data_IF_782479864370
#
_entry.id   IF_782479864370
#
_cell.length_a   1.000
_cell.length_b   1.000
_cell.length_c   1.000
_cell.angle_alpha   90.00
_cell.angle_beta   90.00
_cell.angle_gamma   90.00
#
_symmetry.space_group_name_H-M   'P 1'
#
loop_
_entity.id
_entity.type
_entity.pdbx_description
1 polymer ?
#
# COMPACT_ATOMS: atom_id res chain seq x y z
N UNK A 1 14.78 15.00 44.52
CA UNK A 1 14.97 17.18 44.87
C UNK A 1 15.60 17.21 44.25
N UNK A 2 15.78 18.05 43.22
CA UNK A 2 16.71 19.30 43.16
C UNK A 2 16.23 20.59 43.21
N UNK A 3 17.41 21.38 43.45
CA UNK A 3 17.02 22.47 44.08
C UNK A 3 17.64 23.71 42.88
N UNK A 4 16.85 24.53 42.30
CA UNK A 4 17.42 25.31 41.25
C UNK A 4 17.11 26.64 41.66
N UNK A 5 18.18 28.00 41.71
CA UNK A 5 17.96 28.96 41.76
C UNK A 5 18.11 30.10 40.53
N UNK A 6 17.22 30.76 40.58
CA UNK A 6 16.65 31.91 39.52
C UNK A 6 16.77 32.97 39.73
N UNK A 7 17.02 33.71 38.88
CA UNK A 7 18.02 35.01 38.65
C UNK A 7 17.06 36.31 39.25
N UNK A 8 16.03 35.49 40.39
CA UNK A 8 15.21 36.29 41.15
C UNK A 8 15.73 35.75 42.33
N UNK A 9 15.40 35.73 43.27
CA UNK A 9 15.80 35.56 44.98
C UNK A 9 14.60 34.26 45.58
N UNK A 10 14.20 34.18 44.65
CA UNK A 10 13.35 32.62 44.60
C UNK A 10 13.62 31.05 44.84
N UNK A 11 13.66 30.85 45.88
CA UNK A 11 14.06 29.26 46.16
C UNK A 11 13.19 28.07 45.65
N UNK A 12 13.54 27.79 44.23
CA UNK A 12 12.49 26.62 43.77
C UNK A 12 12.90 25.06 43.69
N UNK A 13 11.79 24.14 44.02
CA UNK A 13 12.27 22.71 44.39
C UNK A 13 11.68 22.15 43.07
N UNK A 14 12.38 21.49 42.42
CA UNK A 14 11.87 20.44 41.46
C UNK A 14 11.80 18.70 41.91
N UNK A 15 10.61 18.52 42.01
CA UNK A 15 10.71 16.75 42.12
C UNK A 15 9.60 16.26 41.26
N UNK A 16 10.05 15.34 40.51
CA UNK A 16 9.69 14.18 40.13
C UNK A 16 8.41 13.52 40.69
N UNK A 17 7.39 13.57 40.18
CA UNK A 17 6.17 12.33 40.44
C UNK A 17 5.59 11.62 39.38
N UNK A 18 5.12 10.32 39.93
CA UNK A 18 4.79 9.62 38.85
C UNK A 18 3.21 10.12 38.57
N UNK A 19 2.79 9.63 36.95
CA UNK A 19 1.49 9.89 36.20
C UNK A 19 0.26 9.24 36.70
N UNK A 20 -0.49 9.49 37.02
CA UNK A 20 -2.02 8.31 37.45
C UNK A 20 -2.10 7.45 38.92
N UNK A 21 -1.67 8.57 40.11
CA UNK A 21 -1.51 8.09 40.98
C UNK A 21 -2.11 8.13 41.93
N UNK A 22 -3.30 9.31 41.98
CA UNK A 22 -4.05 9.85 42.96
C UNK A 22 -3.91 11.19 43.37
N UNK A 23 -2.06 11.58 42.81
CA UNK A 23 -2.13 12.91 44.15
C UNK A 23 -2.94 13.86 43.20
N UNK A 24 -3.99 14.76 43.63
CA UNK A 24 -4.54 15.75 43.37
C UNK A 24 -4.46 16.71 42.83
N UNK A 25 -3.44 17.51 43.35
CA UNK A 25 -2.25 18.55 42.13
C UNK A 25 -2.24 18.11 40.90
N UNK A 26 -1.51 16.72 40.79
CA UNK A 26 -0.97 16.23 39.99
C UNK A 26 -1.77 15.99 38.71
N UNK A 27 -3.09 15.47 39.28
CA UNK A 27 -4.38 15.09 37.89
C UNK A 27 -4.86 16.31 37.65
N UNK A 28 -5.08 17.02 39.01
CA UNK A 28 -5.94 18.63 38.27
C UNK A 28 -4.80 19.35 37.24
N UNK A 29 -3.41 19.25 37.26
CA UNK A 29 -2.47 19.76 36.54
C UNK A 29 -2.46 18.97 35.22
N UNK A 30 -3.05 18.22 34.84
CA UNK A 30 -2.89 16.79 33.87
C UNK A 30 -3.99 16.79 33.16
N UNK A 31 -5.26 17.22 33.84
CA UNK A 31 -6.53 17.09 33.38
C UNK A 31 -6.90 18.83 32.48
N UNK A 32 -5.95 19.96 33.44
CA UNK A 32 -6.13 21.19 33.00
C UNK A 32 -4.86 21.08 31.63
N UNK A 33 -4.26 20.74 31.16
CA UNK A 33 -3.17 20.49 30.45
C UNK A 33 -4.44 19.89 29.19
N UNK A 34 -4.57 18.94 29.41
CA UNK A 34 -5.66 18.22 28.45
C UNK A 34 -6.49 18.95 27.93
N UNK A 35 -7.37 19.68 29.07
CA UNK A 35 -8.14 20.42 28.34
C UNK A 35 -7.54 22.04 27.74
N UNK A 36 -6.62 22.14 28.21
CA UNK A 36 -5.38 23.34 27.14
C UNK A 36 -5.00 22.78 25.60
N UNK A 37 -5.06 21.51 25.30
CA UNK A 37 -4.46 20.98 24.58
C UNK A 37 -5.83 21.06 22.97
N UNK A 38 -6.62 21.07 23.65
CA UNK A 38 -8.14 21.04 22.59
C UNK A 38 -8.50 22.62 22.42
N UNK A 39 -7.53 23.24 22.83
CA UNK A 39 -8.12 25.35 22.27
C UNK A 39 -6.79 25.47 21.28
N UNK A 40 -7.42 26.43 20.47
CA UNK A 40 -6.36 26.68 19.92
C UNK A 40 -5.10 27.20 20.09
N UNK A 41 -4.34 26.75 19.42
CA UNK A 41 -2.57 27.33 19.43
C UNK A 41 -2.23 27.66 18.54
N UNK A 42 -1.34 29.36 19.09
CA UNK A 42 -0.22 29.82 17.68
C UNK A 42 -0.28 29.37 17.50
N UNK A 43 1.05 29.01 18.32
CA UNK A 43 2.66 29.11 18.36
C UNK A 43 2.57 26.89 17.86
N UNK A 44 2.12 26.23 16.42
CA UNK A 44 2.22 25.12 16.33
C UNK A 44 3.83 25.12 15.75
N UNK A 45 4.81 24.84 16.56
CA UNK A 45 5.78 24.28 16.35
C UNK A 45 5.65 22.48 16.43
N UNK A 46 4.78 22.21 15.73
CA UNK A 46 4.74 20.82 15.48
C UNK A 46 5.70 20.46 14.90
N UNK A 47 6.81 19.19 15.01
CA UNK A 47 7.10 18.09 14.28
C UNK A 47 6.90 18.15 12.71
N UNK A 48 7.91 17.92 12.26
CA UNK A 48 8.11 17.18 10.52
C UNK A 48 6.97 16.17 10.79
N UNK A 49 7.30 15.00 11.98
CA UNK A 49 6.73 13.78 12.26
C UNK A 49 5.53 13.70 12.65
N UNK A 50 4.88 15.11 13.65
CA UNK A 50 3.42 14.86 13.44
C UNK A 50 2.89 15.26 12.73
N UNK A 51 2.97 16.45 12.04
CA UNK A 51 2.46 17.11 10.69
C UNK A 51 2.15 15.66 9.65
N UNK A 52 3.47 14.93 9.71
CA UNK A 52 3.47 13.77 8.52
C UNK A 52 2.19 12.58 9.23
N UNK A 53 2.25 12.59 10.50
CA UNK A 53 0.88 11.63 10.90
C UNK A 53 -0.33 12.07 11.03
N UNK A 54 -0.26 13.27 11.19
CA UNK A 54 -1.73 14.11 10.50
C UNK A 54 -2.16 14.06 9.51
N UNK A 55 -1.28 14.07 8.47
CA UNK A 55 -1.33 14.12 6.89
C UNK A 55 -1.97 12.85 6.53
N UNK A 56 -1.11 11.83 6.96
CA UNK A 56 -1.24 10.48 6.67
C UNK A 56 -2.65 9.35 7.13
N UNK A 57 -3.10 10.16 8.41
CA UNK A 57 -4.34 9.85 8.82
C UNK A 57 -5.94 10.43 8.43
N UNK A 58 -5.84 11.59 7.76
CA UNK A 58 -6.72 12.52 7.04
C UNK A 58 -6.19 11.52 5.94
N UNK A 59 -5.86 12.26 5.14
CA UNK A 59 -5.79 11.23 3.55
C UNK A 59 -6.12 9.52 3.84
N UNK A 60 -5.86 8.88 4.59
CA UNK A 60 -6.96 7.43 5.47
C UNK A 60 -7.86 7.84 4.84
N UNK A 61 -8.11 8.21 6.00
CA UNK A 61 -9.82 8.84 6.21
C UNK A 61 -10.35 9.34 5.10
N UNK A 62 -10.07 10.17 4.34
CA UNK A 62 -10.72 10.69 2.91
C UNK A 62 -10.83 9.36 1.86
N UNK A 63 -9.31 8.77 1.90
CA UNK A 63 -9.68 7.43 0.93
C UNK A 63 -10.68 6.44 1.44
N UNK A 64 -10.74 5.92 2.76
CA UNK A 64 -11.94 5.37 3.10
C UNK A 64 -13.46 5.71 3.19
N UNK A 65 -13.39 6.67 2.91
CA UNK A 65 -14.91 7.15 2.53
C UNK A 65 -15.37 7.15 1.24
N UNK A 66 -14.24 7.72 -0.02
CA UNK A 66 -14.02 7.73 -1.29
C UNK A 66 -13.82 6.26 -1.61
N UNK A 67 -13.39 5.06 -1.09
CA UNK A 67 -13.23 3.92 -1.70
C UNK A 67 -14.09 2.89 -0.47
N UNK A 68 -15.64 3.06 -0.13
CA UNK A 68 -16.57 2.35 0.42
C UNK A 68 -16.65 0.47 0.64
N UNK A 69 -16.25 0.35 -0.79
CA UNK A 69 -16.29 -0.87 -1.39
C UNK A 69 -15.03 -1.67 -1.49
N UNK A 70 -13.54 -0.90 -0.56
CA UNK A 70 -12.33 -1.78 -0.89
C UNK A 70 -12.43 -2.56 -0.32
N UNK A 71 -11.81 -4.09 -0.41
CA UNK A 71 -11.39 -5.18 0.13
C UNK A 71 -10.65 -5.47 0.78
N UNK A 72 -10.69 -5.18 1.93
CA UNK A 72 -9.14 -5.91 3.04
C UNK A 72 -8.99 -6.82 3.31
N UNK A 73 -10.14 -7.57 2.79
CA UNK A 73 -9.51 -9.28 2.60
C UNK A 73 -9.36 -10.30 1.42
N UNK A 74 -8.30 -8.86 0.24
CA UNK A 74 -8.23 -9.58 -0.63
C UNK A 74 -7.16 -10.60 -0.40
N UNK A 75 -7.50 -11.78 -1.20
CA UNK A 75 -6.51 -12.82 -0.81
C UNK A 75 -5.14 -12.51 -1.69
N UNK A 76 -4.99 -11.21 -2.73
CA UNK A 76 -3.84 -10.70 -3.14
C UNK A 76 -2.85 -10.35 -2.19
N UNK A 77 -3.79 -9.53 -1.32
CA UNK A 77 -2.23 -9.34 0.16
C UNK A 77 -1.54 -10.50 0.89
N UNK A 78 -2.12 -11.39 0.82
CA UNK A 78 -1.79 -13.37 0.91
C UNK A 78 -0.57 -13.69 -0.12
N UNK A 79 -0.60 -12.79 -1.00
CA UNK A 79 0.63 -13.46 -2.03
C UNK A 79 1.73 -12.93 -1.35
N UNK A 80 3.33 -13.61 -1.71
CA UNK A 80 4.26 -13.06 -2.15
C UNK A 80 4.62 -11.54 -2.12
N UNK A 81 5.19 -10.81 -1.81
CA UNK A 81 6.03 -9.46 -2.71
C UNK A 81 6.03 -9.57 -4.02
N UNK A 82 6.86 -10.61 -4.31
CA UNK A 82 6.85 -10.36 -6.06
C UNK A 82 5.64 -11.01 -6.84
N UNK A 83 4.93 -12.26 -6.30
CA UNK A 83 3.39 -12.14 -7.24
C UNK A 83 2.54 -11.23 -7.08
N UNK A 84 2.56 -10.35 -5.83
CA UNK A 84 1.92 -9.19 -5.68
C UNK A 84 2.09 -8.26 -7.04
N UNK A 85 3.28 -7.93 -7.00
CA UNK A 85 3.57 -7.36 -8.15
C UNK A 85 3.25 -7.62 -9.82
N UNK A 86 3.38 -9.00 -9.98
CA UNK A 86 2.82 -9.38 -11.11
C UNK A 86 1.49 -9.35 -11.32
N UNK A 87 0.83 -9.68 -10.42
CA UNK A 87 -0.25 -9.79 -10.31
C UNK A 87 -1.17 -8.27 -10.45
N UNK A 88 -0.81 -6.93 -9.81
CA UNK A 88 -0.81 -5.34 -9.83
C UNK A 88 -0.50 -4.92 -11.32
N UNK A 89 0.35 -5.57 -12.11
CA UNK A 89 1.05 -5.20 -13.38
C UNK A 89 0.14 -5.60 -14.58
N UNK A 90 -0.17 -6.87 -14.05
CA UNK A 90 -1.32 -7.64 -14.89
C UNK A 90 -2.46 -6.77 -14.92
N UNK A 91 -3.31 -6.48 -13.43
CA UNK A 91 -4.55 -5.84 -13.46
C UNK A 91 -4.49 -4.78 -13.40
N UNK A 92 -2.87 -3.46 -13.44
CA UNK A 92 -3.27 -2.12 -14.04
C UNK A 92 -2.88 -2.32 -15.43
N UNK A 93 -2.57 -3.12 -16.25
CA UNK A 93 -1.77 -2.88 -17.47
C UNK A 93 -0.54 -2.08 -17.39
N UNK A 94 0.06 -1.18 -16.44
CA UNK A 94 1.21 -0.75 -16.04
C UNK A 94 2.56 -1.78 -16.01
N UNK A 95 2.81 -2.72 -17.56
CA UNK A 95 3.89 -3.59 -17.38
C UNK A 95 4.53 -3.44 -18.73
N UNK A 96 5.84 -4.13 -18.96
CA UNK A 96 6.37 -4.10 -19.90
C UNK A 96 5.75 -4.96 -21.24
N UNK A 97 4.92 -5.60 -21.32
CA UNK A 97 4.39 -5.96 -22.54
C UNK A 97 4.18 -5.06 -23.87
N UNK A 98 4.62 -5.23 -24.87
CA UNK A 98 4.92 -4.91 -26.43
C UNK A 98 3.27 -3.37 -26.07
N UNK A 99 2.18 -4.16 -26.00
CA UNK A 99 0.76 -3.12 -25.81
C UNK A 99 1.63 -2.01 -25.23
N UNK A 100 1.60 -2.15 -23.71
CA UNK A 100 2.06 -0.92 -22.95
C UNK A 100 3.15 -0.06 -23.12
N UNK A 101 4.37 -0.78 -23.94
CA UNK A 101 5.53 -0.07 -24.18
C UNK A 101 5.34 0.63 -24.94
N UNK A 102 4.97 0.41 -25.99
CA UNK A 102 4.90 1.08 -27.24
C UNK A 102 3.42 2.27 -27.43
N UNK A 103 2.42 1.50 -26.58
CA UNK A 103 1.35 2.48 -26.49
C UNK A 103 1.32 3.96 -26.13
N UNK A 104 2.24 3.60 -24.74
CA UNK A 104 2.61 4.80 -23.72
C UNK A 104 4.16 5.30 -23.70
N UNK A 105 5.06 4.50 -23.99
CA UNK A 105 6.29 4.88 -24.31
C UNK A 105 7.27 5.16 -25.64
N UNK A 106 6.29 4.57 -26.60
CA UNK A 106 7.06 4.68 -27.47
C UNK A 106 8.18 4.03 -27.42
N UNK A 107 8.41 2.92 -27.03
CA UNK A 107 9.61 1.75 -27.01
C UNK A 107 9.53 0.57 -27.50
N UNK A 108 10.35 0.30 -28.20
CA UNK A 108 10.15 -1.20 -29.43
C UNK A 108 9.29 -0.52 -30.69
N UNK A 109 9.27 -1.68 -31.60
CA UNK A 109 8.88 -1.68 -32.86
C UNK A 109 7.50 -1.62 -33.31
N UNK A 110 6.62 -2.38 -31.79
CA UNK A 110 5.20 -2.41 -32.59
C UNK A 110 4.58 -2.94 -31.29
N UNK A 111 3.64 -3.02 -30.63
CA UNK A 111 2.67 -3.73 -29.58
C UNK A 111 2.39 -4.74 -29.57
N UNK A 112 2.36 -5.67 -31.46
CA UNK A 112 2.30 -7.10 -31.69
C UNK A 112 2.75 -8.00 -30.60
N UNK A 113 2.22 -9.32 -30.41
CA UNK A 113 3.21 -10.63 -29.77
C UNK A 113 3.90 -10.94 -30.59
N UNK A 114 4.90 -11.68 -30.45
CA UNK A 114 6.14 -12.50 -31.02
C UNK A 114 5.19 -13.81 -32.21
N UNK A 115 4.38 -14.01 -31.19
CA UNK A 115 2.90 -15.12 -32.00
C UNK A 115 2.56 -14.55 -32.97
N UNK A 116 2.85 -13.18 -33.58
CA UNK A 116 1.61 -12.39 -34.89
C UNK A 116 0.34 -12.64 -34.61
N UNK A 117 -0.55 -12.88 -33.66
CA UNK A 117 -1.50 -13.37 -33.49
C UNK A 117 -2.84 -11.88 -33.29
N UNK A 118 -1.99 -11.37 -32.34
CA UNK A 118 -2.86 -10.38 -31.64
C UNK A 118 -1.90 -9.23 -30.86
N UNK A 119 -2.03 -8.31 -30.10
CA UNK A 119 -1.14 -7.35 -29.35
C UNK A 119 -1.14 -8.38 -27.92
N UNK A 120 -0.17 -7.93 -27.76
CA UNK A 120 0.85 -8.56 -26.75
C UNK A 120 0.11 -7.75 -25.21
N UNK A 121 -0.64 -8.13 -24.91
CA UNK A 121 -1.37 -7.69 -23.79
C UNK A 121 -1.56 -8.65 -22.59
N UNK A 122 -2.02 -8.75 -21.28
CA UNK A 122 -2.18 -9.31 -20.29
C UNK A 122 -3.33 -10.44 -21.11
N UNK A 123 -4.16 -9.75 -21.78
CA UNK A 123 -5.58 -10.68 -21.93
C UNK A 123 -4.93 -11.46 -22.73
N UNK A 124 -4.27 -11.51 -24.19
CA UNK A 124 -3.59 -12.42 -25.24
C UNK A 124 -2.66 -13.23 -24.22
N UNK A 125 -1.87 -12.41 -23.50
CA UNK A 125 -0.68 -13.53 -22.92
C UNK A 125 -1.39 -14.55 -21.87
N UNK A 126 -3.10 -14.46 -21.00
CA UNK A 126 -3.04 -15.36 -19.82
C UNK A 126 -4.35 -15.87 -20.94
N UNK A 127 -4.43 -15.64 -22.39
CA UNK A 127 -5.83 -16.65 -23.07
C UNK A 127 -5.27 -17.30 -24.29
N UNK A 128 -5.14 -16.75 -24.87
CA UNK A 128 -4.65 -16.38 -26.33
C UNK A 128 -3.22 -17.32 -27.34
N UNK A 129 -1.95 -16.54 -25.99
CA UNK A 129 -0.73 -16.56 -27.29
C UNK A 129 -0.89 -18.01 -27.38
N UNK A 130 -0.23 -18.27 -28.50
CA UNK A 130 -0.17 -19.75 -29.08
C UNK A 130 1.90 -19.86 -28.63
N UNK A 131 2.26 -19.40 -28.17
CA UNK A 131 3.61 -19.18 -27.84
C UNK A 131 3.93 -19.96 -26.47
N UNK A 132 2.56 -19.85 -25.62
CA UNK A 132 2.71 -20.31 -24.28
C UNK A 132 1.34 -21.10 -24.10
N UNK A 133 0.70 -21.90 -25.16
CA UNK A 133 -0.50 -22.51 -25.44
C UNK A 133 0.34 -23.95 -24.75
N UNK A 134 1.43 -24.55 -24.43
CA UNK A 134 1.81 -25.76 -23.36
C UNK A 134 1.78 -25.48 -21.72
N UNK A 135 2.62 -24.36 -21.75
CA UNK A 135 2.59 -23.77 -20.07
C UNK A 135 1.46 -23.17 -19.62
N UNK A 136 0.26 -22.96 -20.20
CA UNK A 136 -1.14 -22.74 -20.67
C UNK A 136 -1.79 -23.85 -20.14
N UNK A 137 -1.77 -24.56 -20.70
CA UNK A 137 -2.82 -25.98 -20.67
C UNK A 137 -1.96 -26.70 -19.48
N UNK A 138 -0.82 -26.72 -19.32
CA UNK A 138 -0.33 -27.06 -17.60
C UNK A 138 -0.70 -26.59 -16.83
N UNK A 139 -1.00 -25.40 -16.81
CA UNK A 139 -1.12 -23.93 -15.75
C UNK A 139 -2.72 -24.46 -15.62
N UNK A 140 -3.78 -24.35 -16.51
CA UNK A 140 -5.49 -24.69 -16.34
C UNK A 140 -5.87 -25.40 -17.74
N UNK A 141 -5.74 -26.76 -16.94
CA UNK A 141 -6.13 -27.85 -18.02
C UNK A 141 -7.44 -27.66 -18.98
N UNK A 142 -8.40 -26.85 -17.89
CA UNK A 142 -10.03 -26.44 -18.12
C UNK A 142 -9.73 -24.90 -18.51
N UNK A 143 -10.57 -24.43 -19.81
CA UNK A 143 -10.65 -22.96 -19.62
C UNK A 143 -10.98 -22.02 -18.48
N UNK A 144 -10.28 -21.18 -17.97
CA UNK A 144 -10.50 -20.36 -16.84
C UNK A 144 -10.81 -18.82 -17.59
N UNK A 145 -11.56 -18.16 -17.21
CA UNK A 145 -11.74 -17.07 -17.37
C UNK A 145 -10.92 -15.88 -17.36
N UNK A 146 -10.54 -14.87 -17.65
CA UNK A 146 -9.89 -13.77 -17.74
C UNK A 146 -9.76 -13.03 -16.20
N UNK A 147 -11.07 -12.93 -15.82
CA UNK A 147 -11.81 -12.62 -14.43
C UNK A 147 -11.37 -13.23 -13.66
N UNK A 148 -11.31 -14.65 -13.63
CA UNK A 148 -10.44 -15.86 -12.06
C UNK A 148 -8.88 -15.77 -12.23
N UNK A 149 -8.65 -15.58 -13.38
CA UNK A 149 -7.24 -15.27 -13.55
C UNK A 149 -6.24 -14.29 -12.17
N UNK A 150 -7.40 -13.22 -13.10
CA UNK A 150 -6.91 -11.87 -12.49
C UNK A 150 -7.50 -11.58 -10.73
N UNK A 151 -8.77 -11.96 -10.85
CA UNK A 151 -9.49 -11.27 -9.34
C UNK A 151 -10.28 -12.94 -8.73
N UNK A 152 -9.67 -13.95 -8.94
CA UNK A 152 -9.95 -15.37 -8.32
C UNK A 152 -9.59 -15.26 -7.31
N UNK A 153 -9.75 -16.55 -6.11
CA UNK A 153 -9.55 -17.03 -5.10
C UNK A 153 -8.02 -16.92 -5.08
N UNK A 154 -7.15 -17.31 -3.70
CA UNK A 154 -5.29 -16.88 -3.38
C UNK A 154 -5.14 -17.88 -4.83
N UNK A 155 -5.35 -19.49 -4.58
CA UNK A 155 -4.91 -20.67 -5.78
C UNK A 155 -4.92 -19.74 -7.26
N UNK A 156 -5.87 -19.18 -7.82
CA UNK A 156 -6.04 -18.41 -8.81
C UNK A 156 -5.03 -17.56 -9.28
N UNK A 157 -4.64 -16.81 -8.07
CA UNK A 157 -3.84 -15.80 -8.16
C UNK A 157 -2.77 -16.25 -8.38
N UNK A 158 -1.67 -17.06 -7.14
CA UNK A 158 -0.55 -17.84 -7.32
C UNK A 158 -0.16 -18.49 -8.52
N UNK A 159 -1.70 -19.01 -9.16
CA UNK A 159 -1.42 -20.15 -10.26
C UNK A 159 -1.42 -19.13 -11.34
N UNK A 160 -1.40 -18.02 -11.41
CA UNK A 160 -1.30 -17.02 -12.72
C UNK A 160 -0.13 -16.42 -12.90
N UNK A 161 0.60 -15.84 -11.10
CA UNK A 161 2.05 -15.97 -11.22
C UNK A 161 2.66 -16.48 -10.99
N UNK A 162 2.53 -18.23 -10.92
CA UNK A 162 3.37 -19.45 -11.58
C UNK A 162 3.50 -19.46 -13.07
N UNK A 163 2.31 -19.11 -13.55
CA UNK A 163 2.46 -18.93 -15.17
C UNK A 163 3.09 -18.21 -16.02
N UNK A 164 3.10 -17.02 -15.37
CA UNK A 164 4.10 -15.29 -15.55
C UNK A 164 5.44 -16.07 -15.39
N UNK A 165 6.00 -16.84 -13.92
CA UNK A 165 7.47 -16.87 -14.11
C UNK A 165 7.68 -17.87 -15.01
N UNK A 166 6.87 -18.91 -15.46
CA UNK A 166 7.41 -20.43 -15.66
C UNK A 166 7.49 -19.42 -17.28
N UNK A 167 7.07 -18.64 -18.19
CA UNK A 167 7.06 -18.35 -19.63
C UNK A 167 8.04 -17.15 -19.36
N UNK A 168 9.09 -16.66 -18.34
CA UNK A 168 10.29 -16.09 -18.58
C UNK A 168 9.76 -14.40 -19.11
N UNK A 169 8.25 -13.81 -18.91
CA UNK A 169 8.45 -13.07 -19.34
C UNK A 169 8.33 -12.14 -18.84
N UNK A 170 9.07 -11.01 -18.42
CA UNK A 170 9.57 -9.27 -17.80
C UNK A 170 8.13 -8.66 -17.88
N UNK A 171 7.34 -8.80 -16.90
CA UNK A 171 6.38 -8.20 -16.70
C UNK A 171 6.59 -6.95 -16.08
N UNK A 172 8.13 -6.51 -15.51
CA UNK A 172 8.51 -5.91 -14.35
C UNK A 172 9.80 -4.90 -15.19
#
# INVERSE_FOLDING_TARGET
>A
MLRVYGLAETEVTLQWVPAHCGIHGNEQADRLANKGSQLEQEDRQVSYSEEKTVIKALSKKKWKQQHPNFNQSDCYYQLSKRDQVILFRLRTGHNRLNAHMYSKFRIGESEMCSCNADIMNAEHLLQNCRLHDAPRQASWPEPVPLRVKLFGGLEDLQRTAAFVRAIGISIQ
#
